data_IF_998088745728
#
_entry.id   IF_998088745728
#
_cell.length_a   1.000
_cell.length_b   1.000
_cell.length_c   1.000
_cell.angle_alpha   90.00
_cell.angle_beta   90.00
_cell.angle_gamma   90.00
#
_symmetry.space_group_name_H-M   'P 1'
#
loop_
_entity.id
_entity.type
_entity.pdbx_description
1 polymer ?
#
# COMPACT_ATOMS: atom_id res chain seq x y z
N UNK A 1 -9.10 6.76 3.62
CA UNK A 1 -9.15 6.95 4.53
C UNK A 1 -8.41 5.77 5.39
N UNK A 2 -7.44 5.58 6.33
CA UNK A 2 -7.80 4.19 7.20
C UNK A 2 -7.05 4.81 8.46
N UNK A 3 -7.45 3.94 9.51
CA UNK A 3 -6.96 4.19 10.98
C UNK A 3 -6.19 3.05 11.72
N UNK A 4 -5.36 3.23 11.97
CA UNK A 4 -4.02 2.23 12.72
C UNK A 4 -5.11 1.53 14.27
N UNK A 5 -4.74 0.44 14.53
CA UNK A 5 -5.46 -0.89 15.31
C UNK A 5 -5.36 0.14 16.57
N UNK A 6 -4.07 0.86 17.17
CA UNK A 6 -4.06 1.56 18.47
C UNK A 6 -5.02 3.09 18.03
N UNK A 7 -5.40 3.39 16.84
CA UNK A 7 -6.05 4.71 16.80
C UNK A 7 -5.31 5.91 17.07
N UNK A 8 -4.29 6.04 16.95
CA UNK A 8 -2.99 6.86 17.09
C UNK A 8 -2.83 7.39 15.82
N UNK A 9 -2.74 7.00 14.47
CA UNK A 9 -2.13 7.48 12.73
C UNK A 9 -3.37 7.45 12.31
N UNK A 10 -3.58 8.01 10.86
CA UNK A 10 -4.43 8.06 10.43
C UNK A 10 -3.17 7.65 8.66
N UNK A 11 -3.61 7.01 8.21
CA UNK A 11 -3.49 7.01 6.13
C UNK A 11 -4.42 7.74 5.56
N UNK A 12 -4.12 7.92 4.64
CA UNK A 12 -4.83 8.72 3.30
C UNK A 12 -4.31 8.19 2.32
N UNK A 13 -4.68 8.41 0.75
CA UNK A 13 -4.23 8.53 0.03
C UNK A 13 -4.56 10.17 -1.33
N UNK A 14 -3.23 10.29 -1.28
CA UNK A 14 -3.63 11.69 -1.90
C UNK A 14 -3.42 11.78 -3.22
N UNK A 15 -3.93 12.76 -4.22
CA UNK A 15 -3.19 12.63 -5.83
C UNK A 15 -2.22 13.61 -5.51
N UNK A 16 -1.09 13.78 -5.95
CA UNK A 16 0.10 14.65 -6.15
C UNK A 16 0.89 14.68 -7.14
N UNK A 17 0.54 16.07 -8.19
CA UNK A 17 1.30 16.45 -8.97
C UNK A 17 3.58 16.71 -9.50
N UNK A 18 3.46 16.05 -9.26
CA UNK A 18 5.51 15.59 -9.84
C UNK A 18 5.42 16.13 -11.44
N UNK A 19 6.33 17.49 -11.75
CA UNK A 19 6.07 17.96 -12.74
C UNK A 19 4.98 17.91 -13.86
N UNK A 20 4.80 17.14 -15.00
CA UNK A 20 3.90 16.57 -15.61
C UNK A 20 2.85 15.25 -15.40
N UNK A 21 3.76 14.61 -14.54
CA UNK A 21 2.93 13.44 -13.80
C UNK A 21 1.70 13.84 -12.84
N UNK A 22 0.71 12.87 -12.69
CA UNK A 22 -0.51 13.01 -11.77
C UNK A 22 -0.39 11.70 -11.22
N UNK A 23 0.45 11.66 -9.55
CA UNK A 23 0.41 9.82 -9.11
C UNK A 23 -0.52 10.11 -7.63
N UNK A 24 -0.74 8.78 -7.41
CA UNK A 24 -1.09 8.83 -6.09
C UNK A 24 -0.28 8.06 -4.90
N UNK A 25 -0.07 8.60 -4.08
CA UNK A 25 0.42 8.25 -2.73
C UNK A 25 0.01 8.60 -1.15
N UNK A 26 0.51 7.34 -0.96
CA UNK A 26 0.29 7.36 0.83
C UNK A 26 0.85 8.52 1.47
N UNK A 27 0.05 8.85 2.76
CA UNK A 27 0.14 9.65 3.50
C UNK A 27 -0.05 9.68 4.98
N UNK A 28 0.35 9.46 5.62
CA UNK A 28 0.38 9.35 7.12
C UNK A 28 0.59 10.62 8.49
N UNK A 29 -0.22 10.27 8.92
CA UNK A 29 -0.19 11.82 10.11
C UNK A 29 -0.60 11.49 11.31
N UNK A 30 -0.18 11.97 12.54
CA UNK A 30 -1.64 11.76 13.93
C UNK A 30 -2.77 12.22 14.13
N UNK A 31 -3.29 11.08 14.81
CA UNK A 31 -5.13 11.30 14.47
C UNK A 31 -5.36 12.48 15.22
N UNK A 32 -4.90 12.89 15.97
CA UNK A 32 -5.10 14.24 16.35
C UNK A 32 -4.47 15.54 15.60
N UNK A 33 -4.00 15.36 14.39
CA UNK A 33 -3.72 16.31 13.63
C UNK A 33 -2.07 16.41 13.35
N UNK A 34 -0.96 16.88 13.11
CA UNK A 34 0.22 16.94 13.06
C UNK A 34 1.12 16.05 12.45
N UNK A 35 2.06 15.79 12.25
CA UNK A 35 2.95 15.08 11.84
C UNK A 35 2.70 14.82 10.68
N UNK A 36 2.14 15.26 9.59
CA UNK A 36 1.56 14.53 8.27
C UNK A 36 3.03 14.28 7.68
N UNK A 37 3.42 13.47 6.55
CA UNK A 37 4.37 13.21 5.91
C UNK A 37 3.84 12.01 4.96
N UNK A 38 4.48 11.88 3.97
CA UNK A 38 4.50 11.36 2.50
C UNK A 38 5.03 9.95 2.70
N UNK A 39 4.50 8.73 3.16
CA UNK A 39 4.90 7.26 3.36
C UNK A 39 5.39 6.82 1.87
N UNK A 40 4.45 6.80 0.82
CA UNK A 40 5.05 6.44 -0.48
C UNK A 40 5.34 7.65 -1.36
N UNK A 41 6.64 7.39 -2.32
CA UNK A 41 6.83 8.43 -3.18
C UNK A 41 6.54 6.79 -4.67
N UNK A 42 5.68 6.35 -4.88
CA UNK A 42 5.04 5.42 -6.03
C UNK A 42 4.39 5.67 -7.15
N UNK A 43 4.26 5.61 -8.53
CA UNK A 43 3.38 5.55 -9.43
C UNK A 43 2.06 5.27 -9.15
N UNK A 44 1.33 5.06 -8.09
CA UNK A 44 0.09 4.66 -7.99
C UNK A 44 -0.58 3.70 -6.80
N UNK A 45 0.34 3.89 -5.33
CA UNK A 45 -0.23 3.33 -4.18
C UNK A 45 -1.64 4.15 -3.82
N UNK A 46 -2.87 3.40 -4.24
CA UNK A 46 -4.25 3.95 -3.50
C UNK A 46 -4.99 2.90 -2.88
N UNK A 47 -4.85 1.63 -2.42
CA UNK A 47 -5.13 1.05 -1.45
C UNK A 47 -3.86 0.38 -0.43
N UNK A 48 -4.45 0.77 0.68
CA UNK A 48 -3.78 0.40 1.43
C UNK A 48 -4.23 -0.31 2.99
N UNK A 49 -3.71 -1.25 3.89
CA UNK A 49 -4.22 -1.60 5.27
C UNK A 49 -3.30 -1.71 6.10
N UNK A 50 -3.47 -1.69 7.36
CA UNK A 50 -2.76 -1.44 8.54
C UNK A 50 -2.43 -3.56 8.97
N UNK A 51 -1.27 -3.57 9.61
CA UNK A 51 -0.83 -4.79 9.90
C UNK A 51 -1.76 -4.56 11.55
N UNK A 52 -1.70 -5.85 12.16
CA UNK A 52 -2.97 -5.34 13.71
C UNK A 52 -2.08 -4.84 14.29
N UNK A 53 -0.96 -5.10 14.73
CA UNK A 53 0.26 -3.98 15.50
C UNK A 53 0.13 -3.27 15.24
N UNK A 54 0.25 -2.28 13.55
CA UNK A 54 0.17 -1.18 13.35
C UNK A 54 1.51 -0.52 13.17
N UNK A 55 2.69 -1.73 13.08
CA UNK A 55 3.78 -1.35 12.56
C UNK A 55 3.95 -1.27 11.06
N UNK A 56 3.35 -1.99 10.49
CA UNK A 56 3.09 -2.15 9.06
C UNK A 56 2.21 -1.63 8.44
N UNK A 57 2.56 -1.46 6.89
CA UNK A 57 1.61 -0.76 6.07
C UNK A 57 1.59 -1.48 4.44
N UNK A 58 0.33 -2.23 4.42
CA UNK A 58 0.40 -3.24 3.13
C UNK A 58 -0.39 -2.51 1.68
N UNK A 59 0.04 -2.42 1.19
CA UNK A 59 -0.53 -1.36 -0.53
C UNK A 59 -0.42 -1.79 -1.39
N UNK A 60 -1.33 -1.61 -2.42
CA UNK A 60 -1.31 -2.16 -3.86
C UNK A 60 -0.98 -0.83 -4.85
N UNK A 61 0.14 -1.16 -5.93
CA UNK A 61 0.47 -0.54 -6.54
C UNK A 61 -0.11 -0.60 -8.04
N UNK A 62 -0.77 0.41 -8.69
CA UNK A 62 -1.84 0.19 -9.76
C UNK A 62 -0.62 1.43 -11.21
N UNK A 63 -0.12 1.20 -11.60
CA UNK A 63 0.34 1.54 -12.91
C UNK A 63 -0.94 0.66 -14.17
N UNK A 64 -1.88 1.63 -14.30
CA UNK A 64 -2.40 1.50 -15.48
C UNK A 64 -3.38 -0.24 -15.80
N UNK A 65 -3.70 -0.52 -14.73
CA UNK A 65 -4.08 -1.57 -14.54
C UNK A 65 -5.95 -1.67 -13.66
N UNK A 66 -6.82 -2.21 -14.16
CA UNK A 66 -8.35 -2.58 -13.41
C UNK A 66 -8.26 -3.83 -12.81
N UNK A 67 -8.61 -3.18 -11.53
CA UNK A 67 -8.67 -4.23 -10.61
C UNK A 67 -10.13 -4.98 -10.19
N UNK A 68 -10.15 -6.34 -10.41
CA UNK A 68 -11.88 -6.68 -10.25
C UNK A 68 -11.76 -7.52 -9.30
N UNK A 69 -11.40 -7.10 -8.39
CA UNK A 69 -11.09 -7.79 -6.96
C UNK A 69 -10.55 -9.37 -7.09
N UNK A 70 -10.87 -10.19 -8.04
CA UNK A 70 -10.25 -11.50 -8.03
C UNK A 70 -8.84 -11.07 -8.84
N UNK A 71 -8.86 -10.51 -9.98
CA UNK A 71 -7.97 -10.23 -10.76
C UNK A 71 -7.14 -9.31 -11.23
N UNK A 72 -6.08 -9.02 -11.62
CA UNK A 72 -5.82 -7.30 -12.28
C UNK A 72 -6.00 -7.86 -13.89
N UNK A 73 -6.63 -6.56 -13.93
CA UNK A 73 -7.42 -6.81 -15.76
C UNK A 73 -6.19 -6.10 -16.34
N UNK A 74 -5.39 -5.44 -17.81
CA UNK A 74 -4.70 -4.64 -18.26
C UNK A 74 -3.58 -5.16 -19.11
N UNK A 75 -2.76 -4.52 -19.71
CA UNK A 75 -1.59 -4.71 -20.71
C UNK A 75 -0.62 -5.22 -19.99
N UNK A 76 -0.23 -5.38 -18.31
CA UNK A 76 0.36 -5.70 -17.45
C UNK A 76 -0.60 -6.22 -16.22
N UNK A 77 -0.55 -7.65 -16.24
CA UNK A 77 -1.49 -8.02 -15.47
C UNK A 77 -1.04 -8.16 -13.64
N UNK A 78 -0.34 -7.36 -13.30
CA UNK A 78 0.15 -7.48 -12.29
C UNK A 78 -0.14 -6.35 -11.53
N UNK A 79 -0.59 -6.76 -9.96
CA UNK A 79 -0.92 -5.67 -9.03
C UNK A 79 -0.12 -6.41 -7.84
N UNK A 80 1.35 -5.54 -7.72
CA UNK A 80 2.38 -5.85 -6.55
C UNK A 80 1.46 -5.11 -5.44
N UNK A 81 1.38 -6.33 -4.64
CA UNK A 81 0.87 -6.06 -3.77
C UNK A 81 2.61 -6.13 -2.54
N UNK A 82 2.64 -4.93 -1.82
CA UNK A 82 3.64 -4.44 -1.14
C UNK A 82 3.35 -4.21 0.54
N UNK A 83 4.33 -4.12 1.25
CA UNK A 83 4.67 -3.39 2.62
C UNK A 83 5.65 -2.99 2.53
N UNK A 84 5.36 -1.83 3.65
CA UNK A 84 6.42 -0.92 4.09
C UNK A 84 6.03 -0.70 5.67
N UNK A 85 7.48 -0.46 6.68
CA UNK A 85 6.86 0.14 8.07
C UNK A 85 6.26 1.13 7.92
N UNK A 86 5.30 1.74 8.67
CA UNK A 86 4.43 3.02 9.66
C UNK A 86 5.44 3.90 9.30
N UNK A 87 7.00 3.72 10.13
CA UNK A 87 7.76 4.82 10.27
C UNK A 87 8.40 5.19 9.19
N UNK A 88 8.59 4.30 7.64
CA UNK A 88 9.22 4.94 6.64
C UNK A 88 8.79 6.10 6.32
N UNK A 89 9.43 6.80 5.17
CA UNK A 89 9.08 7.86 4.33
C UNK A 89 9.28 7.54 3.03
N UNK A 90 8.90 8.35 2.05
CA UNK A 90 9.05 8.50 0.29
C UNK A 90 9.36 7.31 0.10
N UNK A 91 9.04 5.80 0.77
CA UNK A 91 9.53 4.60 0.04
C UNK A 91 8.82 4.50 -1.62
N UNK A 92 10.04 4.26 -2.29
CA UNK A 92 10.27 4.64 -3.47
C UNK A 92 9.31 2.75 -4.32
N UNK A 93 8.70 2.59 -5.44
CA UNK A 93 7.84 1.16 -5.74
C UNK A 93 9.65 0.89 -6.34
N UNK A 94 9.77 -0.77 -6.07
CA UNK A 94 11.04 -1.52 -6.45
C UNK A 94 12.13 -1.03 -5.22
N UNK A 95 11.89 -0.54 -4.09
CA UNK A 95 13.16 -0.54 -2.97
C UNK A 95 13.06 -1.46 -2.32
N UNK A 96 13.99 -1.63 -1.84
CA UNK A 96 14.32 -2.56 -0.59
C UNK A 96 13.60 -2.72 0.73
N UNK A 97 12.54 -1.43 0.52
CA UNK A 97 11.91 -1.18 1.85
C UNK A 97 10.27 -1.08 1.83
N UNK A 98 9.87 -1.74 0.28
CA UNK A 98 8.79 -1.87 -0.38
C UNK A 98 9.09 -3.45 -0.77
N UNK A 99 9.08 -4.07 -0.36
CA UNK A 99 9.07 -5.91 -0.47
C UNK A 99 8.01 -6.43 -1.05
N UNK A 100 7.57 -7.03 -1.59
CA UNK A 100 6.28 -7.96 -2.33
C UNK A 100 5.65 -8.50 -1.12
N UNK A 101 4.09 -8.05 -0.77
CA UNK A 101 3.31 -9.28 0.25
C UNK A 101 3.12 -10.45 -0.26
N UNK A 102 3.79 -11.27 0.01
CA UNK A 102 3.35 -12.48 -0.14
C UNK A 102 2.68 -13.62 1.23
N UNK A 103 1.59 -13.68 0.93
CA UNK A 103 1.03 -14.63 1.94
C UNK A 103 1.24 -16.47 1.82
N UNK A 104 1.29 -17.49 2.56
CA UNK A 104 1.15 -18.77 2.27
C UNK A 104 -0.34 -19.50 2.34
N UNK A 105 -0.28 -19.71 0.74
CA UNK A 105 -1.44 -20.20 0.48
C UNK A 105 -2.00 -21.67 1.95
N UNK A 106 -3.14 -22.45 1.63
CA UNK A 106 -3.47 -23.68 2.56
C UNK A 106 -2.51 -25.00 2.18
N UNK A 107 -1.64 -24.89 1.29
CA UNK A 107 -0.77 -25.81 0.98
C UNK A 107 0.89 -25.37 1.37
N UNK A 108 0.53 -23.99 1.95
CA UNK A 108 2.10 -23.17 2.38
C UNK A 108 3.01 -22.59 1.48
N UNK A 109 2.10 -22.81 0.36
CA UNK A 109 3.10 -22.32 -1.21
C UNK A 109 3.15 -20.57 -0.94
N UNK A 110 4.15 -20.03 -1.52
CA UNK A 110 4.14 -18.36 -1.40
C UNK A 110 3.48 -18.22 -2.43
N UNK A 111 2.07 -17.13 -2.44
CA UNK A 111 1.15 -16.52 -3.17
C UNK A 111 1.06 -15.08 -3.54
N UNK A 112 0.63 -14.57 -4.32
CA UNK A 112 0.51 -12.49 -4.05
C UNK A 112 -0.96 -13.17 -4.32
N UNK A 113 -1.69 -12.21 -3.30
CA UNK A 113 -3.06 -12.05 -3.04
C UNK A 113 -3.77 -11.14 -4.59
N UNK A 114 -4.99 -11.13 -5.32
CA UNK A 114 -5.02 -10.43 -6.27
C UNK A 114 -5.23 -8.52 -5.77
N UNK A 115 -5.61 -8.12 -6.58
CA UNK A 115 -6.00 -6.63 -6.19
C UNK A 115 -6.55 -6.10 -4.74
N UNK A 116 -7.34 -6.65 -4.24
CA UNK A 116 -7.89 -6.75 -2.95
C UNK A 116 -6.70 -7.03 -2.08
N UNK A 117 -6.34 -5.76 -1.39
CA UNK A 117 -5.87 -5.70 -0.27
C UNK A 117 -6.42 -6.23 1.46
N UNK A 118 -6.85 -7.68 1.82
CA UNK A 118 -7.65 -7.82 2.27
C UNK A 118 -6.86 -8.31 3.47
N UNK A 119 -7.38 -8.21 4.94
CA UNK A 119 -6.70 -8.05 5.86
C UNK A 119 -5.26 -8.72 6.02
N UNK A 120 -4.31 -7.83 6.71
CA UNK A 120 -3.19 -8.58 6.79
C UNK A 120 -2.99 -10.04 8.01
N UNK A 121 -2.82 -11.08 7.60
CA UNK A 121 -2.63 -12.38 8.16
C UNK A 121 -0.94 -12.21 8.54
N UNK A 122 -0.88 -12.90 9.77
CA UNK A 122 0.32 -13.16 10.41
C UNK A 122 0.94 -14.68 10.08
#
# INVERSE_FOLDING_TARGET
LWVNPQGTQILSAWVVSEGSAIKKDLWISDIAGGNLARLTATDGADRAVWSPDGGLVAFAIRPEVTCTGFDCTGAVARCDLRYTAASRRDVSAGSADAPDLRVPDTAGRSVILGCDVQGWTP
#
